data_IF_416126326297
#
_entry.id   IF_416126326297
#
_cell.length_a   1.000
_cell.length_b   1.000
_cell.length_c   1.000
_cell.angle_alpha   90.00
_cell.angle_beta   90.00
_cell.angle_gamma   90.00
#
_symmetry.space_group_name_H-M   'P 1'
#
loop_
_entity.id
_entity.type
_entity.pdbx_description
1 polymer ?
#
# COMPACT_ATOMS: atom_id res chain seq x y z
N UNK A 1 11.59 5.55 14.64
CA UNK A 1 10.97 4.90 16.01
C UNK A 1 12.53 3.93 16.22
N UNK A 2 12.94 4.50 17.03
CA UNK A 2 14.26 3.55 17.99
C UNK A 2 13.86 1.92 18.88
N UNK A 3 14.86 1.52 18.88
CA UNK A 3 14.39 -0.01 19.45
C UNK A 3 14.27 0.32 20.86
N UNK A 4 14.76 1.05 21.64
CA UNK A 4 14.11 1.31 23.15
C UNK A 4 12.73 2.48 23.04
N UNK A 5 12.37 2.51 22.04
CA UNK A 5 10.99 3.49 21.89
C UNK A 5 9.73 2.50 21.64
N UNK A 6 9.58 1.42 21.64
CA UNK A 6 8.30 0.59 21.49
C UNK A 6 7.71 0.85 22.68
N UNK A 7 8.22 0.87 24.12
CA UNK A 7 6.80 1.26 25.24
C UNK A 7 6.73 2.62 25.35
N UNK A 8 7.09 3.59 24.58
CA UNK A 8 6.78 5.22 24.16
C UNK A 8 5.57 4.89 23.75
N UNK A 9 5.89 4.24 22.05
CA UNK A 9 5.00 4.30 20.92
C UNK A 9 3.99 3.02 21.73
N UNK A 10 3.34 2.32 22.36
CA UNK A 10 2.45 1.34 23.08
C UNK A 10 2.18 2.27 23.52
N UNK A 11 2.35 3.21 24.82
CA UNK A 11 1.61 3.40 25.45
C UNK A 11 0.79 4.74 24.86
N UNK A 12 1.45 5.67 24.26
CA UNK A 12 0.38 6.60 23.60
C UNK A 12 0.69 7.00 22.30
N UNK A 13 0.51 6.23 21.02
CA UNK A 13 1.13 5.78 19.34
C UNK A 13 1.14 7.59 19.11
N UNK A 14 -0.94 8.45 19.16
CA UNK A 14 -0.68 9.66 18.93
C UNK A 14 -0.09 10.94 19.10
N UNK A 15 0.69 10.43 20.80
CA UNK A 15 1.63 11.64 21.48
C UNK A 15 2.19 11.22 20.81
N UNK A 16 3.28 9.71 20.27
CA UNK A 16 4.26 9.06 19.79
C UNK A 16 4.35 10.10 18.50
N UNK A 17 3.68 10.19 17.52
CA UNK A 17 3.37 10.34 16.34
C UNK A 17 3.33 12.06 15.72
N UNK A 18 3.04 12.88 17.47
CA UNK A 18 3.16 14.33 17.17
C UNK A 18 4.67 14.64 17.60
N UNK A 19 4.61 14.02 18.57
CA UNK A 19 5.99 14.89 19.51
C UNK A 19 7.33 13.99 18.91
N UNK A 20 7.17 13.02 18.20
CA UNK A 20 8.79 12.05 17.84
C UNK A 20 8.85 11.97 16.50
N UNK A 21 8.01 11.43 15.90
CA UNK A 21 7.69 10.76 14.36
C UNK A 21 7.72 12.46 13.77
N UNK A 22 6.76 13.13 13.40
CA UNK A 22 6.56 13.72 12.20
C UNK A 22 7.62 15.14 12.44
N UNK A 23 8.65 15.44 13.87
CA UNK A 23 9.61 16.20 13.76
C UNK A 23 10.33 15.89 12.95
N UNK A 24 11.11 14.30 13.21
CA UNK A 24 11.90 13.26 12.93
C UNK A 24 11.76 13.54 11.42
N UNK A 25 10.45 13.23 10.39
CA UNK A 25 10.42 13.16 9.14
C UNK A 25 10.25 14.54 8.80
N UNK A 26 9.86 15.09 9.18
CA UNK A 26 9.76 16.94 8.60
C UNK A 26 10.39 18.13 9.34
N UNK A 27 11.57 18.76 8.98
CA UNK A 27 12.70 19.42 9.53
C UNK A 27 11.81 20.80 10.26
N UNK A 28 10.66 21.09 9.14
CA UNK A 28 9.97 22.39 9.17
C UNK A 28 8.42 21.92 10.78
N UNK A 29 8.77 20.54 11.18
CA UNK A 29 8.23 20.14 12.43
C UNK A 29 8.37 19.91 13.80
N UNK A 30 9.73 20.31 13.09
CA UNK A 30 10.59 20.50 14.71
C UNK A 30 9.95 20.96 16.05
N UNK A 31 9.61 22.36 15.57
CA UNK A 31 8.75 23.04 17.18
C UNK A 31 7.68 21.79 17.56
N UNK A 32 6.97 20.77 16.89
CA UNK A 32 6.59 19.99 18.14
C UNK A 32 6.95 19.13 19.49
N UNK A 33 8.00 19.13 18.63
CA UNK A 33 9.05 18.49 20.39
C UNK A 33 8.76 19.13 21.32
N UNK A 34 8.75 19.93 21.39
CA UNK A 34 8.10 21.27 22.95
C UNK A 34 7.11 20.92 23.05
N UNK A 35 6.59 19.90 22.52
CA UNK A 35 4.81 20.13 23.40
C UNK A 35 5.17 19.57 24.11
N UNK A 36 4.12 19.68 25.68
CA UNK A 36 3.88 18.58 26.52
C UNK A 36 3.47 17.39 26.39
N UNK A 37 3.41 16.07 26.62
CA UNK A 37 2.41 15.19 26.79
C UNK A 37 1.13 15.14 26.54
N UNK A 38 0.35 14.86 25.00
CA UNK A 38 -0.98 15.88 24.79
C UNK A 38 -1.67 14.82 25.94
N UNK A 39 -1.74 13.71 26.23
CA UNK A 39 -2.46 13.36 27.03
C UNK A 39 -2.59 14.15 28.34
N UNK A 40 -1.75 14.96 28.47
CA UNK A 40 -2.00 15.89 29.80
C UNK A 40 -2.86 16.50 30.06
N UNK A 41 -3.34 16.94 28.91
CA UNK A 41 -4.88 17.81 28.65
C UNK A 41 -6.22 17.24 29.34
N UNK A 42 -5.88 15.62 29.50
CA UNK A 42 -7.26 14.96 30.13
C UNK A 42 -6.99 15.40 31.95
N UNK A 43 -6.23 15.18 32.05
CA UNK A 43 -5.46 15.52 33.76
C UNK A 43 -6.12 17.50 34.15
N UNK A 44 -6.49 18.01 33.54
CA UNK A 44 -6.88 19.27 33.73
C UNK A 44 -5.54 20.12 33.47
N UNK A 45 -3.75 19.61 32.50
CA UNK A 45 -3.26 20.32 32.36
C UNK A 45 -3.93 21.54 31.17
N UNK A 46 -3.06 22.82 31.93
CA UNK A 46 -3.71 23.77 31.05
C UNK A 46 -3.26 24.19 29.85
N UNK A 47 -4.26 23.79 28.65
CA UNK A 47 -4.70 24.21 27.67
C UNK A 47 -3.84 25.64 27.04
N UNK A 48 -4.49 26.86 28.38
CA UNK A 48 -3.79 27.94 28.53
C UNK A 48 -2.11 27.91 28.30
N UNK A 49 -1.76 26.96 29.55
CA UNK A 49 -0.55 27.07 28.88
C UNK A 49 0.46 26.58 27.53
N UNK A 50 -0.23 25.77 26.94
CA UNK A 50 0.09 25.28 25.59
C UNK A 50 -0.28 26.97 24.60
N UNK A 51 -1.49 27.49 25.11
CA UNK A 51 -1.60 28.48 24.14
C UNK A 51 -0.29 29.66 23.89
N UNK A 52 0.43 30.11 25.04
CA UNK A 52 1.51 30.36 25.08
C UNK A 52 3.09 29.98 24.51
N UNK A 53 2.96 28.56 24.31
CA UNK A 53 3.89 27.93 24.02
C UNK A 53 3.62 28.17 21.78
N UNK A 54 1.96 27.84 21.85
CA UNK A 54 1.75 28.06 20.43
C UNK A 54 1.57 29.39 19.64
N UNK A 55 2.14 30.95 20.94
CA UNK A 55 2.10 32.07 20.49
C UNK A 55 3.58 32.42 19.83
N UNK A 56 4.44 31.41 20.62
CA UNK A 56 5.81 31.54 20.11
C UNK A 56 6.08 32.13 18.57
N UNK A 57 7.23 32.93 18.14
CA UNK A 57 7.96 32.65 16.92
C UNK A 57 8.02 31.50 15.93
N UNK A 58 8.56 30.47 16.47
CA UNK A 58 8.79 29.15 16.13
C UNK A 58 7.44 28.65 16.00
N UNK A 59 6.18 28.23 16.32
CA UNK A 59 5.30 28.12 16.15
C UNK A 59 4.07 28.74 14.98
N UNK A 60 4.43 29.93 15.31
CA UNK A 60 3.96 30.81 14.07
C UNK A 60 4.72 30.50 12.39
N UNK A 61 6.11 30.74 12.88
CA UNK A 61 6.57 29.92 11.51
C UNK A 61 6.49 28.79 11.26
N UNK A 62 5.67 27.77 12.09
CA UNK A 62 5.52 26.44 11.75
C UNK A 62 3.64 26.61 11.08
N UNK A 63 3.03 27.10 11.43
CA UNK A 63 1.98 27.73 10.87
C UNK A 63 1.83 27.98 9.22
N UNK A 64 2.64 29.11 9.16
CA UNK A 64 2.90 29.63 8.12
C UNK A 64 3.86 28.39 7.05
N UNK A 65 4.14 27.77 7.52
CA UNK A 65 4.50 26.77 6.38
C UNK A 65 3.24 25.41 6.67
N UNK A 66 2.84 25.30 7.43
CA UNK A 66 1.37 24.43 7.08
C UNK A 66 0.58 25.25 6.31
N UNK A 67 0.11 26.52 6.09
CA UNK A 67 -0.43 27.18 5.62
C UNK A 67 0.13 26.79 4.05
N UNK A 68 1.11 26.99 3.51
CA UNK A 68 1.76 27.48 2.34
C UNK A 68 2.10 25.74 1.96
N UNK A 69 2.11 24.52 2.63
CA UNK A 69 2.24 23.08 2.30
C UNK A 69 0.65 22.79 1.59
N UNK A 70 -0.04 23.61 2.51
CA UNK A 70 -1.66 22.81 2.39
C UNK A 70 -1.93 23.37 0.95
N UNK A 71 -1.73 24.30 0.72
CA UNK A 71 -2.21 25.20 -0.90
C UNK A 71 -1.57 24.49 -1.92
N UNK A 72 0.00 23.78 -1.75
CA UNK A 72 0.50 23.12 -2.93
C UNK A 72 -0.76 21.89 -3.03
N UNK A 73 -0.99 21.34 -1.75
CA UNK A 73 -2.22 20.14 -1.21
C UNK A 73 -2.87 20.11 -1.95
N UNK A 74 -3.71 21.11 -1.68
CA UNK A 74 -4.78 21.67 -2.50
C UNK A 74 -4.65 21.22 -4.19
N UNK A 75 -4.01 22.06 -4.43
CA UNK A 75 -3.43 22.42 -5.97
C UNK A 75 -3.03 20.75 -6.58
N UNK A 76 -2.55 19.71 -5.68
CA UNK A 76 -2.46 18.09 -6.29
C UNK A 76 -3.58 17.55 -5.83
N UNK A 77 -4.55 17.63 -5.07
CA UNK A 77 -5.28 17.25 -4.72
C UNK A 77 -7.00 17.49 -6.02
N UNK A 78 -6.78 18.78 -6.38
CA UNK A 78 -7.52 19.11 -7.28
C UNK A 78 -7.15 18.79 -8.65
N UNK A 79 -5.98 18.48 -9.26
CA UNK A 79 -5.55 17.65 -10.15
C UNK A 79 -5.98 16.13 -10.39
N UNK A 80 -5.35 15.57 -9.03
CA UNK A 80 -5.52 13.89 -8.83
C UNK A 80 -7.01 13.96 -8.83
N UNK A 81 -8.38 14.47 -8.17
CA UNK A 81 -9.29 14.37 -8.03
C UNK A 81 -9.99 14.60 -9.86
N UNK A 82 -9.35 15.91 -10.44
CA UNK A 82 -10.35 16.00 -12.08
C UNK A 82 -9.56 14.83 -12.67
N UNK A 83 -8.33 14.33 -12.64
CA UNK A 83 -8.02 13.19 -13.49
C UNK A 83 -8.99 11.76 -13.24
N UNK A 84 -9.36 11.26 -12.05
CA UNK A 84 -9.62 10.30 -11.32
C UNK A 84 -11.49 10.18 -11.70
N UNK A 85 -12.24 11.79 -11.79
CA UNK A 85 -13.22 12.46 -12.78
C UNK A 85 -13.35 11.65 -14.18
N UNK A 86 -11.86 12.26 -15.23
CA UNK A 86 -12.20 11.38 -16.23
C UNK A 86 -12.06 10.51 -16.39
N UNK A 87 -11.33 9.44 -15.28
CA UNK A 87 -11.36 7.93 -15.60
C UNK A 87 -12.74 7.12 -15.51
N UNK A 88 -13.05 8.36 -14.21
CA UNK A 88 -14.79 7.59 -14.34
C UNK A 88 -15.59 7.54 -15.19
N UNK A 89 -15.67 8.68 -15.64
CA UNK A 89 -16.65 9.43 -17.01
C UNK A 89 -16.17 8.39 -18.20
N UNK A 90 -15.27 7.79 -18.37
CA UNK A 90 -14.40 7.20 -19.33
C UNK A 90 -15.21 5.70 -19.41
N UNK A 91 -15.53 5.04 -18.23
CA UNK A 91 -15.69 3.93 -17.34
C UNK A 91 -14.27 3.17 -17.28
N UNK A 92 -13.30 3.79 -16.66
CA UNK A 92 -12.69 2.72 -16.03
C UNK A 92 -12.41 2.79 -14.76
N UNK A 93 -12.03 1.14 -14.18
CA UNK A 93 -12.46 1.72 -12.39
C UNK A 93 -10.80 1.58 -12.16
N UNK A 94 -11.16 2.72 -11.21
CA UNK A 94 -10.13 2.77 -9.97
C UNK A 94 -9.62 2.08 -9.20
N UNK A 95 -8.35 1.48 -8.86
CA UNK A 95 -7.34 0.40 -8.70
C UNK A 95 -7.72 0.87 -7.32
N UNK A 96 -7.53 2.47 -6.64
CA UNK A 96 -7.69 2.71 -5.28
C UNK A 96 -8.74 2.93 -4.62
N UNK A 97 -10.00 2.47 -5.11
CA UNK A 97 -11.20 2.54 -4.72
C UNK A 97 -11.70 4.14 -4.65
N UNK A 98 -12.61 4.68 -3.60
CA UNK A 98 -13.19 5.60 -3.65
C UNK A 98 -11.46 6.60 -2.79
N UNK A 99 -10.95 6.98 -2.74
CA UNK A 99 -10.11 7.94 -2.06
C UNK A 99 -9.65 8.55 -0.74
N UNK A 100 -11.20 7.85 -0.18
CA UNK A 100 -12.02 8.58 0.77
C UNK A 100 -12.60 8.16 2.13
N UNK A 101 -12.03 6.60 1.88
CA UNK A 101 -12.83 5.96 3.02
C UNK A 101 -11.81 4.47 3.50
N UNK A 102 -11.73 5.05 4.83
CA UNK A 102 -10.85 3.82 5.37
C UNK A 102 -10.73 2.46 5.23
N UNK A 103 -9.46 1.99 4.52
CA UNK A 103 -9.13 0.79 4.01
C UNK A 103 -8.56 -0.08 5.52
N UNK A 104 -8.71 -1.28 5.30
CA UNK A 104 -8.60 -2.38 6.11
C UNK A 104 -6.76 -2.51 6.58
N UNK A 105 -5.82 -1.35 5.48
CA UNK A 105 -4.64 -1.68 5.37
C UNK A 105 -3.47 -2.94 4.53
N UNK A 106 -2.76 -2.67 4.47
CA UNK A 106 -1.88 -4.04 4.19
C UNK A 106 -1.37 -4.62 5.57
N UNK A 107 0.03 -5.41 5.07
CA UNK A 107 0.56 -6.64 6.13
C UNK A 107 1.19 -5.29 7.42
N UNK A 108 0.69 -5.41 8.72
CA UNK A 108 1.08 -4.51 9.99
C UNK A 108 2.66 -4.21 9.56
N UNK A 109 3.42 -5.71 9.38
CA UNK A 109 4.55 -5.18 9.67
C UNK A 109 5.15 -4.33 8.89
N UNK A 110 4.80 -4.34 7.54
CA UNK A 110 4.97 -3.29 6.23
C UNK A 110 4.49 -1.83 6.60
N UNK A 111 3.96 -1.37 7.82
CA UNK A 111 3.77 -0.09 8.68
C UNK A 111 4.74 0.23 9.21
N UNK A 112 5.36 -0.39 10.24
CA UNK A 112 6.32 -0.82 10.94
C UNK A 112 7.80 -0.62 10.05
N UNK A 113 7.94 -1.28 9.09
CA UNK A 113 9.03 -1.34 8.56
C UNK A 113 9.13 -0.36 7.23
N UNK A 114 8.21 0.21 6.80
CA UNK A 114 8.24 1.30 5.86
C UNK A 114 8.15 2.90 6.66
N UNK A 115 7.52 2.89 7.54
CA UNK A 115 7.13 4.31 8.20
C UNK A 115 7.97 4.50 9.51
N UNK A 116 7.53 3.44 10.21
CA UNK A 116 7.66 3.51 11.72
C UNK A 116 9.58 3.48 12.03
N UNK A 117 10.13 1.93 11.95
CA UNK A 117 11.08 1.85 12.16
C UNK A 117 12.66 1.60 11.43
N UNK A 118 11.62 1.32 10.22
CA UNK A 118 12.94 1.23 8.78
C UNK A 118 13.23 0.03 8.70
N UNK A 119 13.03 -0.47 7.40
CA UNK A 119 13.45 -1.71 6.94
C UNK A 119 14.34 -2.74 7.74
N UNK A 120 16.20 -1.96 7.75
CA UNK A 120 16.96 -2.96 8.18
C UNK A 120 16.50 -3.17 10.04
N UNK A 121 15.91 -2.30 10.58
CA UNK A 121 15.46 -1.88 11.98
C UNK A 121 14.32 -3.36 12.64
N UNK A 122 13.29 -2.86 11.71
CA UNK A 122 12.51 -4.01 11.61
C UNK A 122 13.39 -5.90 11.39
N UNK A 123 13.56 -5.81 10.31
CA UNK A 123 14.55 -7.29 10.33
C UNK A 123 15.45 -7.77 11.64
N UNK A 124 15.89 -6.44 12.16
CA UNK A 124 16.66 -7.15 13.39
C UNK A 124 16.08 -6.98 14.50
N UNK A 125 14.87 -6.57 14.74
CA UNK A 125 13.76 -6.30 15.90
C UNK A 125 13.17 -7.83 15.63
N UNK A 126 13.12 -8.59 14.73
CA UNK A 126 12.53 -9.98 14.97
C UNK A 126 13.45 -10.62 15.88
N UNK A 127 14.78 -10.33 15.75
CA UNK A 127 15.71 -10.99 16.41
C UNK A 127 15.76 -10.94 18.08
N UNK A 128 15.94 -8.99 17.72
CA UNK A 128 16.15 -8.62 19.21
C UNK A 128 14.83 -8.03 20.45
N UNK A 129 13.80 -8.15 20.08
CA UNK A 129 12.50 -8.33 20.36
C UNK A 129 11.05 -8.59 19.70
N UNK A 130 11.23 -9.42 19.38
CA UNK A 130 10.11 -10.26 18.67
C UNK A 130 8.90 -10.12 19.49
N UNK A 131 8.54 -9.74 20.40
CA UNK A 131 7.41 -9.76 21.44
C UNK A 131 6.91 -8.46 20.97
N UNK A 132 7.61 -7.57 21.42
CA UNK A 132 7.11 -5.85 21.19
C UNK A 132 6.89 -5.81 19.89
N UNK A 133 7.84 -6.14 18.90
CA UNK A 133 7.35 -6.07 17.15
C UNK A 133 6.05 -6.93 17.01
N UNK A 134 5.85 -7.89 17.17
CA UNK A 134 4.49 -8.87 17.50
C UNK A 134 3.11 -7.80 18.19
N UNK A 135 3.34 -7.55 18.65
CA UNK A 135 2.33 -6.24 20.20
C UNK A 135 1.89 -5.31 19.28
N UNK A 136 3.62 -4.42 18.67
CA UNK A 136 3.09 -2.98 17.81
C UNK A 136 1.83 -3.68 16.36
N UNK A 137 2.54 -5.29 15.47
CA UNK A 137 1.54 -5.67 14.77
C UNK A 137 0.52 -5.84 14.92
N UNK A 138 0.03 -6.00 15.90
CA UNK A 138 -1.72 -6.18 16.69
C UNK A 138 -2.23 -5.03 16.83
N UNK A 139 -1.24 -4.42 17.20
CA UNK A 139 -1.98 -2.54 17.60
C UNK A 139 -2.31 -2.17 16.51
N UNK A 140 -1.50 -1.99 15.47
CA UNK A 140 -1.48 -1.57 14.09
C UNK A 140 -2.59 -2.07 13.49
N UNK A 141 -3.00 -3.49 13.42
CA UNK A 141 -4.35 -4.61 12.92
C UNK A 141 -5.17 -3.62 13.41
N UNK A 142 -5.74 -4.14 14.65
CA UNK A 142 -6.65 -3.22 15.40
C UNK A 142 -7.23 -1.95 15.08
N UNK A 143 -6.14 -0.99 14.41
CA UNK A 143 -6.58 0.34 14.38
C UNK A 143 -6.73 0.29 12.80
N UNK A 144 -6.57 -0.45 12.01
CA UNK A 144 -7.15 -0.25 10.56
C UNK A 144 -8.21 -1.46 10.84
N UNK A 145 -8.58 -1.94 11.28
CA UNK A 145 -9.92 -2.50 11.71
C UNK A 145 -11.17 -2.00 11.92
N UNK A 146 -10.67 -0.83 13.07
CA UNK A 146 -11.30 -0.25 13.59
C UNK A 146 -11.97 1.13 12.68
N UNK A 147 -11.17 1.50 11.50
CA UNK A 147 -11.45 2.63 10.52
C UNK A 147 -11.41 2.16 9.11
N UNK A 148 -11.52 0.75 9.27
CA UNK A 148 -12.04 -0.11 7.92
C UNK A 148 -13.92 0.08 7.39
N UNK A 149 -13.95 0.70 6.49
CA UNK A 149 -15.36 1.07 6.19
C UNK A 149 -15.96 -0.23 4.83
N UNK A 150 -17.40 -0.93 5.10
CA UNK A 150 -17.93 -1.72 4.30
C UNK A 150 -17.78 -1.19 2.94
N UNK A 151 -17.40 -1.81 1.67
CA UNK A 151 -17.23 -1.22 0.30
C UNK A 151 -18.87 -0.81 -0.52
N UNK A 152 -19.21 -0.13 -1.29
CA UNK A 152 -20.11 0.64 -1.52
C UNK A 152 -20.00 -0.64 -3.48
N UNK A 153 -21.13 -0.94 -3.64
CA UNK A 153 -20.62 -1.33 -5.08
C UNK A 153 -21.03 0.26 -6.41
N UNK A 154 -20.69 -0.22 -7.65
CA UNK A 154 -21.19 0.83 -8.21
C UNK A 154 -22.43 0.31 -9.01
N UNK A 155 -22.61 1.22 -9.64
CA UNK A 155 -24.12 1.29 -10.31
C UNK A 155 -24.76 -0.11 -10.75
N UNK A 156 -23.96 -0.87 -11.42
CA UNK A 156 -23.83 -2.73 -12.39
C UNK A 156 -23.64 -3.13 -10.84
N UNK A 157 -23.47 -2.87 -9.75
CA UNK A 157 -23.12 -3.49 -8.24
C UNK A 157 -21.89 -4.03 -8.52
N UNK A 158 -21.36 -3.91 -9.50
CA UNK A 158 -19.71 -4.13 -9.22
C UNK A 158 -18.95 -3.78 -8.15
N UNK A 159 -18.29 -4.65 -7.00
CA UNK A 159 -17.45 -4.45 -5.62
C UNK A 159 -16.45 -3.91 -6.32
N UNK A 160 -15.82 -2.46 -5.34
CA UNK A 160 -14.66 -1.29 -5.49
C UNK A 160 -13.71 -2.26 -5.10
N UNK A 161 -12.38 -2.04 -5.94
CA UNK A 161 -11.05 -2.56 -5.80
C UNK A 161 -10.88 -2.06 -4.64
N UNK A 162 -9.55 -2.71 -3.93
CA UNK A 162 -9.14 -2.03 -2.25
C UNK A 162 -7.26 -2.77 -2.98
N UNK A 163 -6.47 -1.80 -3.36
CA UNK A 163 -5.08 -1.96 -3.63
C UNK A 163 -4.22 -1.50 -1.55
N UNK A 164 -3.62 -2.81 -2.17
CA UNK A 164 -2.55 -2.64 -1.35
C UNK A 164 -1.27 -2.87 -1.84
N UNK A 165 -0.30 -2.23 -1.18
CA UNK A 165 1.23 -2.50 -1.33
C UNK A 165 1.41 -3.33 -0.23
N UNK A 166 2.66 -4.68 -1.05
CA UNK A 166 3.39 -5.32 -0.34
C UNK A 166 4.54 -5.50 -0.18
N UNK A 167 5.56 -5.48 0.71
CA UNK A 167 6.61 -5.00 0.47
C UNK A 167 7.62 -5.68 1.44
N UNK A 168 7.49 -6.43 2.29
CA UNK A 168 8.43 -7.19 3.46
C UNK A 168 8.05 -8.68 3.03
N UNK A 169 7.11 -8.99 2.59
CA UNK A 169 6.55 -10.47 2.35
C UNK A 169 7.20 -11.26 1.51
N UNK A 170 8.35 -10.37 0.25
CA UNK A 170 8.48 -10.82 -0.76
C UNK A 170 10.01 -11.96 -0.16
N UNK A 171 10.61 -13.42 -0.90
CA UNK A 171 11.34 -13.77 -0.85
C UNK A 171 12.84 -13.44 -0.21
N UNK A 172 13.27 -12.37 -0.38
CA UNK A 172 14.62 -11.78 -0.28
C UNK A 172 14.42 -11.49 1.41
N UNK A 173 13.37 -11.10 1.83
CA UNK A 173 13.31 -10.19 2.91
C UNK A 173 12.92 -11.26 4.59
N UNK A 174 12.51 -12.46 4.32
CA UNK A 174 12.45 -12.82 5.25
C UNK A 174 11.84 -14.78 5.11
N UNK A 175 13.16 -15.57 5.89
CA UNK A 175 12.79 -16.51 6.20
C UNK A 175 10.96 -17.38 5.73
N UNK A 176 11.04 -18.79 5.29
CA UNK A 176 9.48 -19.02 5.30
C UNK A 176 8.92 -19.04 6.81
N UNK A 177 9.29 -19.47 7.87
CA UNK A 177 9.67 -19.35 9.40
C UNK A 177 9.00 -18.04 9.69
N UNK A 178 10.14 -16.47 9.47
CA UNK A 178 9.97 -15.38 9.65
C UNK A 178 8.14 -15.17 9.05
N UNK A 179 8.48 -14.91 7.92
CA UNK A 179 6.96 -14.94 7.28
C UNK A 179 5.93 -15.54 8.11
N UNK A 180 6.13 -17.03 8.01
CA UNK A 180 4.55 -17.72 8.68
C UNK A 180 4.58 -16.61 10.41
N UNK A 181 5.37 -16.45 11.05
CA UNK A 181 5.02 -16.01 12.00
C UNK A 181 5.10 -14.44 12.04
N UNK A 182 5.63 -13.40 11.56
CA UNK A 182 5.80 -11.84 11.71
C UNK A 182 4.91 -11.45 10.50
N UNK A 183 4.56 -11.71 9.56
CA UNK A 183 4.14 -11.11 8.24
C UNK A 183 2.78 -11.80 7.86
N UNK A 184 2.49 -13.35 7.20
CA UNK A 184 1.38 -13.60 6.46
C UNK A 184 0.24 -13.78 7.70
N UNK A 185 0.55 -14.12 8.35
CA UNK A 185 -0.80 -13.78 9.72
C UNK A 185 -1.98 -12.33 9.73
N UNK A 186 -0.91 -11.24 10.03
CA UNK A 186 -1.48 -10.08 9.92
C UNK A 186 -1.94 -9.69 8.52
N UNK A 187 -0.99 -10.16 7.15
CA UNK A 187 -1.63 -9.52 6.12
C UNK A 187 -2.55 -10.61 5.77
N UNK A 188 -2.49 -12.33 5.92
CA UNK A 188 -4.24 -12.55 5.34
C UNK A 188 -5.57 -12.45 6.58
N UNK A 189 -5.04 -11.94 7.72
CA UNK A 189 -5.99 -11.14 8.10
C UNK A 189 -6.52 -10.32 7.57
N UNK A 190 -6.25 -9.05 7.20
CA UNK A 190 -6.36 -8.11 6.67
C UNK A 190 -7.23 -8.40 5.10
N UNK A 191 -6.46 -9.47 4.41
CA UNK A 191 -7.15 -9.19 3.14
C UNK A 191 -8.60 -10.01 3.51
N UNK A 192 -8.37 -10.97 4.33
CA UNK A 192 -9.87 -11.92 5.05
C UNK A 192 -11.38 -10.72 4.94
N UNK A 193 -10.82 -9.56 6.14
CA UNK A 193 -11.28 -8.63 6.52
C UNK A 193 -11.78 -7.43 5.98
N UNK A 194 -10.87 -7.18 4.30
CA UNK A 194 -11.59 -6.82 2.90
C UNK A 194 -12.42 -7.34 2.18
N UNK A 195 -12.20 -8.71 2.10
CA UNK A 195 -13.17 -9.73 1.35
C UNK A 195 -14.31 -9.86 2.29
N UNK A 196 -14.50 -9.43 3.11
CA UNK A 196 -15.34 -9.60 3.99
C UNK A 196 -16.57 -8.50 4.23
N UNK A 197 -15.85 -6.93 4.28
CA UNK A 197 -16.26 -5.84 3.73
C UNK A 197 -16.89 -6.00 2.20
N UNK A 198 -16.73 -6.74 1.60
CA UNK A 198 -17.09 -6.89 0.19
C UNK A 198 -16.30 -6.30 -1.46
N UNK A 199 -14.86 -6.45 -0.83
CA UNK A 199 -14.28 -5.67 -1.76
C UNK A 199 -13.27 -6.73 -2.09
N UNK A 200 -13.00 -6.35 -3.76
CA UNK A 200 -12.24 -7.14 -4.21
C UNK A 200 -10.68 -6.84 -4.13
N UNK A 201 -9.84 -7.68 -3.44
CA UNK A 201 -8.79 -6.73 -3.08
C UNK A 201 -7.63 -6.87 -3.89
N UNK A 202 -6.86 -5.92 -4.24
CA UNK A 202 -5.80 -5.66 -5.52
C UNK A 202 -4.32 -5.24 -5.07
N UNK A 203 -4.13 -6.37 -3.74
CA UNK A 203 -2.80 -6.22 -3.72
C UNK A 203 -1.36 -6.24 -5.08
N UNK A 204 -0.31 -5.44 -4.61
CA UNK A 204 1.01 -5.69 -5.67
C UNK A 204 1.64 -6.19 -4.50
N UNK A 205 1.88 -7.22 -5.00
CA UNK A 205 2.98 -8.25 -4.18
C UNK A 205 4.66 -8.40 -5.37
N UNK A 206 5.12 -7.21 -4.37
CA UNK A 206 6.44 -6.46 -5.30
C UNK A 206 7.48 -7.30 -4.80
N UNK A 207 8.59 -6.63 -5.14
CA UNK A 207 9.64 -8.06 -5.59
C UNK A 207 9.12 -9.07 -6.24
N UNK A 208 9.43 -10.51 -5.64
CA UNK A 208 9.53 -11.95 -5.97
C UNK A 208 8.79 -12.67 -5.02
N UNK A 209 7.67 -13.64 -5.06
CA UNK A 209 6.66 -14.27 -4.40
C UNK A 209 6.90 -15.80 -4.41
N UNK A 210 7.71 -16.04 -5.48
CA UNK A 210 7.82 -17.75 -5.59
C UNK A 210 7.62 -18.72 -4.69
N UNK A 211 8.23 -18.56 -3.75
CA UNK A 211 8.04 -19.57 -2.38
C UNK A 211 7.01 -19.05 -1.67
N UNK A 212 6.25 -18.33 -1.89
CA UNK A 212 4.76 -17.74 -1.32
C UNK A 212 3.22 -18.57 -1.95
N UNK A 213 3.76 -18.29 -2.92
CA UNK A 213 2.71 -18.72 -4.07
C UNK A 213 1.76 -19.62 -3.45
N UNK A 214 1.86 -20.60 -2.81
CA UNK A 214 1.10 -21.51 -2.39
C UNK A 214 0.31 -21.25 -1.12
N UNK A 215 0.43 -20.20 -0.19
CA UNK A 215 -0.04 -19.34 1.06
C UNK A 215 -1.35 -18.83 0.19
N UNK A 216 -1.55 -18.33 -0.72
CA UNK A 216 -2.17 -17.14 -1.50
C UNK A 216 -3.41 -18.47 -1.71
N UNK A 217 -3.27 -19.79 -1.94
CA UNK A 217 -4.57 -20.69 -2.01
C UNK A 217 -4.93 -20.36 -1.04
N UNK A 218 -4.65 -20.00 0.44
CA UNK A 218 -5.82 -20.48 1.44
C UNK A 218 -6.75 -18.69 1.35
N UNK A 219 -6.51 -18.12 0.69
CA UNK A 219 -7.32 -16.67 0.35
C UNK A 219 -8.64 -17.21 -0.64
N UNK A 220 -9.80 -16.38 -0.53
CA UNK A 220 -10.65 -16.53 -0.71
C UNK A 220 -10.66 -16.83 -2.23
N UNK A 221 -11.08 -17.52 -3.16
CA UNK A 221 -10.70 -18.09 -4.73
C UNK A 221 -11.86 -17.15 -5.27
N UNK A 222 -11.13 -15.94 -6.25
CA UNK A 222 -11.81 -15.11 -7.12
C UNK A 222 -11.78 -13.15 -6.44
N UNK A 223 -11.67 -13.55 -4.89
CA UNK A 223 -11.23 -12.65 -4.51
C UNK A 223 -10.67 -11.63 -4.24
N UNK A 224 -9.37 -11.79 -4.92
CA UNK A 224 -8.13 -11.54 -4.37
C UNK A 224 -7.34 -11.67 -6.11
N UNK A 225 -6.67 -10.53 -6.42
CA UNK A 225 -5.54 -10.44 -7.95
C UNK A 225 -4.12 -10.99 -6.94
N UNK A 226 -3.23 -11.29 -7.92
CA UNK A 226 -1.92 -11.56 -7.62
C UNK A 226 -1.62 -10.23 -9.02
N UNK A 227 -1.11 -8.82 -8.65
CA UNK A 227 -0.30 -7.81 -9.35
C UNK A 227 1.22 -8.45 -8.49
N UNK A 228 1.46 -8.98 -9.81
CA UNK A 228 3.17 -9.78 -9.42
C UNK A 228 3.86 -8.76 -10.12
N UNK A 229 5.19 -8.20 -9.51
CA UNK A 229 6.45 -7.82 -9.72
C UNK A 229 7.58 -8.51 -10.76
N UNK A 230 8.55 -9.24 -9.91
CA UNK A 230 9.30 -10.10 -10.25
C UNK A 230 9.48 -11.61 -10.12
N UNK A 231 7.94 -11.94 -9.68
CA UNK A 231 7.59 -13.24 -9.56
C UNK A 231 7.42 -14.01 -10.87
N UNK A 232 8.10 -15.09 -11.03
CA UNK A 232 7.97 -16.27 -12.23
C UNK A 232 6.35 -16.40 -12.51
N UNK A 233 5.86 -16.08 -13.44
CA UNK A 233 4.34 -15.04 -13.36
C UNK A 233 4.01 -16.94 -14.51
N UNK A 234 4.68 -17.86 -14.93
CA UNK A 234 4.50 -19.05 -15.43
C UNK A 234 4.11 -20.27 -14.33
N UNK A 235 4.86 -19.94 -13.56
CA UNK A 235 4.87 -20.80 -12.04
C UNK A 235 3.71 -20.09 -11.33
N UNK A 236 3.28 -18.79 -11.66
CA UNK A 236 2.35 -17.96 -10.77
C UNK A 236 0.77 -18.80 -11.29
N UNK A 237 1.16 -18.81 -12.56
CA UNK A 237 0.11 -19.75 -13.09
C UNK A 237 -0.41 -21.24 -13.34
N UNK A 238 0.06 -21.50 -13.00
CA UNK A 238 0.52 -23.29 -12.51
C UNK A 238 -0.32 -23.11 -11.15
N UNK A 239 0.01 -22.77 -10.35
CA UNK A 239 -0.40 -22.83 -9.09
C UNK A 239 -1.45 -21.88 -8.73
N UNK A 240 -1.69 -20.50 -9.18
CA UNK A 240 -2.62 -19.60 -9.15
C UNK A 240 -3.80 -19.85 -9.92
N UNK A 241 -3.83 -20.39 -11.36
CA UNK A 241 -4.23 -19.94 -12.24
C UNK A 241 -6.02 -20.42 -12.27
N UNK A 242 -5.58 -20.87 -11.64
CA UNK A 242 -8.05 -21.36 -11.23
C UNK A 242 -8.19 -20.65 -10.19
N UNK A 243 -7.56 -20.05 -9.68
CA UNK A 243 -7.97 -19.60 -8.20
C UNK A 243 -7.28 -17.78 -8.07
N UNK A 244 -6.72 -17.48 -8.85
CA UNK A 244 -6.71 -15.82 -8.62
C UNK A 244 -6.36 -15.71 -10.25
N UNK A 245 -7.11 -14.18 -10.68
CA UNK A 245 -6.37 -13.43 -11.31
C UNK A 245 -4.70 -12.98 -11.73
N UNK A 246 -4.06 -13.01 -12.48
CA UNK A 246 -3.04 -12.66 -12.57
C UNK A 246 -2.93 -11.33 -13.27
N UNK A 247 -2.60 -10.56 -12.33
CA UNK A 247 -2.24 -9.01 -13.17
C UNK A 247 -0.36 -8.46 -12.92
N UNK A 248 -0.34 -7.95 -14.53
CA UNK A 248 1.27 -7.41 -14.70
C UNK A 248 1.60 -8.18 -16.04
N UNK A 249 3.06 -8.30 -15.75
CA UNK A 249 3.61 -9.69 -17.23
C UNK A 249 4.51 -8.60 -17.82
N UNK A 250 4.01 -7.02 -17.76
CA UNK A 250 5.05 -5.99 -18.56
C UNK A 250 6.14 -5.21 -18.02
N UNK A 251 7.53 -5.62 -18.14
CA UNK A 251 8.33 -4.87 -17.66
C UNK A 251 8.39 -3.32 -17.65
N UNK A 252 8.39 -2.46 -17.12
CA UNK A 252 8.92 -0.99 -17.01
C UNK A 252 9.91 -0.73 -17.87
N UNK A 253 11.09 -1.28 -17.99
CA UNK A 253 12.13 -1.72 -18.68
C UNK A 253 11.99 -1.86 -20.18
N UNK A 254 11.26 -2.59 -20.46
CA UNK A 254 10.71 -3.18 -21.85
C UNK A 254 10.13 -1.56 -22.40
N UNK A 255 8.72 -0.68 -21.61
CA UNK A 255 8.45 0.74 -22.05
C UNK A 255 9.22 1.56 -22.18
N UNK A 256 10.09 1.66 -21.41
CA UNK A 256 11.27 2.64 -21.45
C UNK A 256 12.43 2.75 -23.00
N UNK A 257 12.32 1.26 -22.81
CA UNK A 257 13.92 0.95 -24.09
C UNK A 257 12.85 0.42 -25.32
N UNK A 258 12.39 -0.75 -25.04
CA UNK A 258 11.87 -1.86 -26.22
C UNK A 258 10.73 -0.87 -27.02
N UNK A 259 10.67 -1.09 -28.36
CA UNK A 259 9.71 -0.25 -29.39
C UNK A 259 8.26 -0.58 -29.40
N UNK A 260 7.32 -0.33 -30.07
CA UNK A 260 6.18 -0.90 -29.90
C UNK A 260 6.12 -2.24 -30.28
N UNK A 261 7.16 -2.32 -31.69
CA UNK A 261 6.67 -4.19 -31.67
C UNK A 261 7.23 -4.80 -30.63
N UNK A 262 8.23 -4.67 -29.98
CA UNK A 262 8.79 -5.45 -29.19
C UNK A 262 8.04 -4.89 -27.81
N UNK A 263 6.91 -4.46 -27.63
CA UNK A 263 5.66 -4.49 -26.47
C UNK A 263 4.56 -4.99 -27.31
N UNK A 264 3.95 -5.08 -28.28
CA UNK A 264 3.41 -5.83 -28.80
C UNK A 264 4.13 -7.32 -28.78
N UNK A 265 4.82 -8.42 -29.14
CA UNK A 265 5.35 -9.37 -29.43
C UNK A 265 5.19 -9.92 -27.98
N UNK A 266 5.98 -8.75 -26.71
CA UNK A 266 5.26 -9.20 -25.33
C UNK A 266 4.32 -9.71 -24.66
N UNK A 267 3.14 -8.52 -25.14
CA UNK A 267 2.09 -8.59 -24.74
C UNK A 267 1.36 -10.06 -25.46
N UNK A 268 1.12 -10.29 -26.88
CA UNK A 268 0.88 -11.18 -27.16
C UNK A 268 1.15 -13.36 -26.87
N UNK A 269 2.61 -12.88 -26.55
CA UNK A 269 3.42 -14.12 -25.79
C UNK A 269 2.51 -14.24 -24.29
N UNK A 270 2.15 -12.54 -23.47
CA UNK A 270 1.55 -13.21 -22.08
C UNK A 270 -0.07 -13.39 -22.27
N UNK A 271 -0.34 -13.16 -23.39
CA UNK A 271 -2.26 -13.15 -23.92
C UNK A 271 -2.31 -15.52 -23.98
N UNK A 272 -1.04 -15.47 -25.02
CA UNK A 272 -1.20 -16.58 -25.33
C UNK A 272 -0.85 -17.48 -24.11
N UNK A 273 0.15 -17.64 -23.12
CA UNK A 273 0.49 -18.55 -22.44
C UNK A 273 0.25 -18.08 -21.25
N UNK A 274 -0.05 -17.38 -20.31
CA UNK A 274 -1.08 -17.04 -19.26
C UNK A 274 -2.11 -16.17 -18.86
N UNK A 275 -2.83 -15.96 -20.58
CA UNK A 275 -3.83 -15.51 -20.56
C UNK A 275 -4.85 -17.12 -20.60
N UNK A 276 -4.31 -17.99 -21.42
CA UNK A 276 -5.14 -19.15 -21.63
C UNK A 276 -6.06 -19.38 -20.06
N UNK A 277 -7.43 -19.90 -20.57
CA UNK A 277 -8.94 -20.31 -20.02
C UNK A 277 -8.99 -18.90 -18.74
N UNK A 278 -8.35 -17.70 -19.52
CA UNK A 278 -8.48 -16.75 -18.90
C UNK A 278 -8.21 -16.37 -17.64
N UNK A 279 -8.39 -15.24 -16.91
CA UNK A 279 -7.39 -14.61 -15.27
C UNK A 279 -6.60 -13.62 -15.99
N UNK A 280 -6.02 -13.33 -16.97
CA UNK A 280 -5.28 -12.69 -16.91
C UNK A 280 -5.36 -11.20 -17.19
N UNK A 281 -4.63 -9.87 -16.55
CA UNK A 281 -4.71 -8.28 -16.22
C UNK A 281 -3.58 -8.36 -17.26
N UNK A 282 -3.15 -7.92 -18.31
CA UNK A 282 -2.10 -7.36 -19.04
C UNK A 282 -1.78 -6.04 -18.52
N UNK A 283 -0.93 -5.71 -17.52
CA UNK A 283 -0.37 -4.82 -16.80
C UNK A 283 0.77 -3.92 -17.23
N UNK A 284 1.69 -3.79 -16.62
CA UNK A 284 2.86 -3.07 -16.05
C UNK A 284 3.35 -4.13 -14.62
N UNK A 285 4.33 -4.36 -14.27
CA UNK A 285 4.71 -4.86 -13.36
C UNK A 285 4.68 -3.91 -12.17
N UNK A 286 5.43 -2.57 -12.42
CA UNK A 286 5.93 -1.49 -11.27
C UNK A 286 5.53 -0.33 -11.89
N UNK A 287 5.77 0.96 -11.33
CA UNK A 287 5.60 2.39 -11.89
C UNK A 287 5.89 2.01 -13.27
N UNK A 288 5.61 3.34 -13.76
CA UNK A 288 6.03 3.37 -15.58
C UNK A 288 6.60 4.66 -15.28
N UNK A 289 7.52 5.25 -14.44
CA UNK A 289 8.61 6.07 -14.91
C UNK A 289 9.23 6.20 -15.70
N UNK A 290 8.93 7.42 -16.93
CA UNK A 290 9.53 7.22 -17.95
C UNK A 290 9.63 6.67 -19.09
N UNK A 291 8.15 5.97 -18.53
CA UNK A 291 7.34 4.85 -19.58
C UNK A 291 6.91 6.40 -21.40
N UNK A 292 7.65 5.35 -22.52
CA UNK A 292 7.53 5.72 -23.61
C UNK A 292 5.61 6.19 -24.14
N UNK A 293 4.70 7.04 -24.10
CA UNK A 293 3.56 6.95 -24.01
C UNK A 293 2.97 6.34 -25.42
N UNK A 294 4.04 6.22 -26.34
CA UNK A 294 3.34 5.42 -27.63
C UNK A 294 4.19 3.55 -27.18
N UNK A 295 4.29 3.23 -26.40
CA UNK A 295 4.82 1.96 -25.82
C UNK A 295 3.81 1.74 -24.84
N UNK A 296 3.57 2.86 -23.63
CA UNK A 296 2.00 2.64 -23.09
C UNK A 296 0.40 2.23 -23.93
N UNK A 297 0.76 3.06 -25.18
CA UNK A 297 -0.30 2.74 -26.01
C UNK A 297 -0.36 1.23 -26.74
N UNK A 298 0.69 0.91 -26.74
CA UNK A 298 0.86 -0.27 -27.48
C UNK A 298 0.16 -1.46 -26.83
N UNK A 299 0.46 -1.53 -25.14
CA UNK A 299 -0.14 -2.32 -24.46
C UNK A 299 -2.02 -2.45 -24.87
N UNK A 300 -2.15 -1.66 -24.61
CA UNK A 300 -4.04 -1.22 -24.78
C UNK A 300 -4.39 -1.22 -26.31
N UNK A 301 -3.64 -1.33 -27.22
CA UNK A 301 -4.16 -1.67 -28.92
C UNK A 301 -4.14 -3.05 -28.95
N UNK A 302 -2.87 -3.56 -28.44
CA UNK A 302 -2.71 -4.95 -28.68
C UNK A 302 -3.57 -5.99 -27.57
N UNK A 303 -4.17 -5.40 -26.60
CA UNK A 303 -5.00 -6.22 -25.36
C UNK A 303 -6.66 -6.27 -26.35
N UNK A 304 -6.94 -5.01 -27.10
CA UNK A 304 -7.98 -4.71 -27.70
C UNK A 304 -8.09 -5.88 -29.20
N UNK A 305 -6.82 -6.17 -29.68
CA UNK A 305 -6.70 -6.80 -30.54
C UNK A 305 -6.75 -7.83 -30.20
N UNK A 306 -6.06 -8.82 -29.47
CA UNK A 306 -6.17 -10.06 -29.16
C UNK A 306 -6.57 -10.75 -27.92
N UNK A 307 -7.12 -9.59 -27.06
CA UNK A 307 -7.57 -9.76 -25.71
C UNK A 307 -8.85 -10.67 -25.71
N UNK A 308 -9.35 -10.80 -26.72
CA UNK A 308 -10.69 -11.61 -27.03
C UNK A 308 -10.41 -13.48 -27.34
N UNK A 309 -11.16 -13.99 -26.25
CA UNK A 309 -11.12 -15.03 -26.19
C UNK A 309 -12.41 -16.27 -25.70
#
# INVERSE_FOLDING_TARGET
MKQEEYDLFLSDPSDFVIRYFLPRLYGSLEPLEKLPPIRNMIRGGFFGGMLGLLASPEFRALGEKIIQANAEQERMMKMMMGIAQIETQLGYPSQFGPLRRGGVGGAPFDVISDFLRGMRGAMLDMYRCPDKLLEVCEMIQEWQFAEAAPAIPDADGNPPRLFMALHRGSDGFMSKKQFEKFYWPGLKKAILKAVELGYIVAPVFEGIWDDRLEYLLELPKGKVTFWTENTDIYRAKEVLGDHMCIQGGVPPTLLQAGSTQDVEEHCKKLIKDIGKNGGLIVFPTSSMDYARPENVRAIVETVKKYGWY
#
